data_IF_739005635805
#
_entry.id   IF_739005635805
#
_cell.length_a   1.000
_cell.length_b   1.000
_cell.length_c   1.000
_cell.angle_alpha   90.00
_cell.angle_beta   90.00
_cell.angle_gamma   90.00
#
_symmetry.space_group_name_H-M   'P 1'
#
loop_
_entity.id
_entity.type
_entity.pdbx_description
1 polymer ?
#
# COMPACT_ATOMS: atom_id res chain seq x y z
N UNK A 1 -20.60 6.16 8.55
CA UNK A 1 -18.86 5.73 8.76
C UNK A 1 -18.13 6.54 8.44
N UNK A 2 -16.47 6.29 9.34
CA UNK A 2 -15.05 6.62 8.94
C UNK A 2 -14.67 6.54 7.50
N UNK A 3 -14.43 8.19 7.10
CA UNK A 3 -13.78 8.08 5.48
C UNK A 3 -12.66 7.22 5.47
N UNK A 4 -12.44 5.59 5.08
CA UNK A 4 -11.49 5.33 5.12
C UNK A 4 -11.29 5.33 3.42
N UNK A 5 -10.14 6.00 2.49
CA UNK A 5 -9.91 6.28 1.73
C UNK A 5 -8.19 5.81 1.13
N UNK A 6 -7.31 5.79 1.88
CA UNK A 6 -6.35 5.24 1.74
C UNK A 6 -6.11 3.87 1.44
N UNK A 7 -5.18 3.05 -0.11
CA UNK A 7 -4.91 2.03 -0.16
C UNK A 7 -3.71 1.80 -0.08
N UNK A 8 -2.69 1.44 0.83
CA UNK A 8 -0.95 1.34 0.72
C UNK A 8 -0.87 0.51 -0.07
N UNK A 9 0.09 0.48 -0.78
CA UNK A 9 0.92 -0.52 -2.06
C UNK A 9 2.50 -0.81 -1.51
N UNK A 10 2.77 -1.67 -1.63
CA UNK A 10 4.26 -1.85 -1.89
C UNK A 10 5.08 -0.79 -3.05
N UNK A 11 5.70 -0.41 -3.45
CA UNK A 11 6.68 0.15 -4.43
C UNK A 11 7.16 -0.94 -5.19
N UNK A 12 6.91 -2.50 -4.85
CA UNK A 12 7.53 -3.44 -6.01
C UNK A 12 6.41 -3.85 -5.90
N UNK A 13 5.53 -3.16 -5.41
CA UNK A 13 3.93 -4.55 -6.72
C UNK A 13 3.78 -4.34 -7.53
N UNK A 14 3.31 -5.26 -8.40
CA UNK A 14 2.48 -5.41 -10.03
C UNK A 14 1.76 -4.07 -10.03
N UNK A 15 1.94 -3.54 -11.56
CA UNK A 15 0.94 -2.31 -11.71
C UNK A 15 -0.23 -2.46 -12.03
N UNK A 16 -0.75 -3.36 -11.63
CA UNK A 16 -2.13 -3.46 -11.43
C UNK A 16 -2.80 -3.04 -10.19
N UNK A 17 -2.21 -3.57 -9.15
CA UNK A 17 -2.38 -3.18 -7.90
C UNK A 17 -2.88 -1.28 -7.38
N UNK A 18 -1.99 -0.46 -7.60
CA UNK A 18 -2.02 0.84 -7.98
C UNK A 18 -2.84 1.38 -8.59
N UNK A 19 -3.53 0.58 -10.29
CA UNK A 19 -4.26 0.53 -11.03
C UNK A 19 -5.85 0.49 -10.59
N UNK A 20 -6.07 -1.10 -9.88
CA UNK A 20 -7.11 -1.20 -9.44
C UNK A 20 -7.55 -0.12 -7.95
N UNK A 21 -6.98 -0.30 -6.95
CA UNK A 21 -7.10 0.48 -6.34
C UNK A 21 -7.73 2.43 -6.17
N UNK A 22 -6.62 2.85 -7.77
CA UNK A 22 -7.23 4.45 -8.46
C UNK A 22 -8.57 4.02 -8.97
N UNK A 23 -8.94 3.15 -9.74
CA UNK A 23 -10.17 3.10 -10.54
C UNK A 23 -11.21 2.52 -9.52
N UNK A 24 -10.55 2.23 -8.57
CA UNK A 24 -11.79 1.56 -7.24
C UNK A 24 -11.99 3.38 -6.56
N UNK A 25 -11.45 4.22 -7.08
CA UNK A 25 -12.20 5.43 -5.84
C UNK A 25 -10.92 5.99 -4.79
N UNK A 26 -10.29 4.77 -4.94
CA UNK A 26 -9.22 4.98 -3.39
C UNK A 26 -7.25 5.86 -3.92
N UNK A 27 -7.47 6.53 -2.95
CA UNK A 27 -6.05 7.05 -3.01
C UNK A 27 -4.79 6.40 -2.40
N UNK A 28 -3.81 5.95 -3.78
CA UNK A 28 -2.87 5.10 -3.64
C UNK A 28 -1.44 5.82 -2.54
N UNK A 29 -0.98 5.01 -1.55
CA UNK A 29 -0.07 5.79 -0.76
C UNK A 29 1.12 4.46 -1.06
N UNK A 30 1.80 4.72 -1.69
CA UNK A 30 3.21 3.89 -1.56
C UNK A 30 3.57 3.28 -0.48
N UNK A 31 4.48 2.48 -0.29
CA UNK A 31 5.38 1.90 0.77
C UNK A 31 6.85 1.50 0.16
N UNK A 32 7.84 1.86 0.94
CA UNK A 32 8.98 1.85 0.59
C UNK A 32 9.44 0.08 0.92
N UNK A 33 10.17 -0.61 0.18
CA UNK A 33 10.54 -1.50 0.28
C UNK A 33 12.32 -1.04 1.13
N UNK A 34 12.20 -2.10 2.17
CA UNK A 34 13.25 -2.05 2.73
C UNK A 34 15.11 -2.72 2.06
N UNK A 35 15.95 -2.86 2.34
CA UNK A 35 16.88 -3.10 1.78
C UNK A 35 17.57 -4.69 1.57
N UNK A 36 16.28 -5.97 2.17
CA UNK A 36 16.21 -7.09 1.94
C UNK A 36 15.11 -7.54 0.87
N UNK A 37 14.49 -6.62 0.21
CA UNK A 37 13.41 -6.59 -0.58
C UNK A 37 12.19 -6.64 -0.39
N UNK A 38 11.92 -6.60 1.21
CA UNK A 38 10.65 -6.69 2.19
C UNK A 38 10.03 -5.37 2.22
N UNK A 39 9.18 -5.70 2.33
CA UNK A 39 8.36 -4.16 2.66
C UNK A 39 9.25 -3.45 4.07
N UNK A 40 9.35 -2.14 4.23
CA UNK A 40 9.68 -1.67 5.16
C UNK A 40 8.67 -1.72 6.11
N UNK A 41 8.97 -2.08 7.52
CA UNK A 41 8.12 -2.13 8.23
C UNK A 41 7.67 -0.77 9.43
N UNK A 42 8.91 0.22 8.91
CA UNK A 42 9.26 1.61 9.70
C UNK A 42 8.23 2.74 8.99
N UNK A 43 8.27 2.07 7.67
CA UNK A 43 7.52 3.55 6.98
C UNK A 43 6.29 2.98 6.65
N UNK A 44 5.74 1.72 6.45
CA UNK A 44 4.30 1.00 6.48
C UNK A 44 3.90 1.43 7.96
N UNK A 45 4.55 1.55 9.26
CA UNK A 45 3.69 2.37 10.50
C UNK A 45 3.76 3.67 10.38
N UNK A 46 4.70 4.36 9.50
CA UNK A 46 4.50 6.05 9.47
C UNK A 46 3.59 5.80 8.51
N UNK A 47 2.90 5.22 7.69
CA UNK A 47 1.79 5.62 6.92
C UNK A 47 0.93 4.82 7.18
N UNK A 48 0.80 4.32 8.37
CA UNK A 48 -0.86 4.08 8.88
C UNK A 48 -1.61 5.37 9.31
N UNK A 49 -2.88 5.31 9.08
CA UNK A 49 -3.79 6.07 9.66
C UNK A 49 -5.19 5.58 9.45
N UNK A 50 -6.37 6.25 10.42
CA UNK A 50 -7.56 6.02 10.60
C UNK A 50 -8.18 6.26 8.79
N UNK A 51 -7.46 6.63 8.24
CA UNK A 51 -8.02 6.78 7.04
C UNK A 51 -7.62 5.85 5.96
N UNK A 52 -6.69 4.72 6.34
CA UNK A 52 -6.38 3.56 5.74
C UNK A 52 -7.79 1.95 5.47
N UNK A 53 -7.90 1.90 4.35
CA UNK A 53 -8.95 1.49 3.85
C UNK A 53 -8.52 -0.33 4.03
N UNK A 54 -7.19 -0.15 3.02
CA UNK A 54 -6.56 -1.48 2.59
C UNK A 54 -5.35 -1.39 2.46
N UNK A 55 -4.32 -2.87 2.72
CA UNK A 55 -2.72 -2.93 2.55
C UNK A 55 -2.71 -4.21 1.41
N UNK A 56 -2.56 -3.98 0.02
CA UNK A 56 -1.58 -5.06 -0.74
C UNK A 56 -0.58 -5.10 -0.78
N UNK A 57 -0.62 -6.62 -1.25
CA UNK A 57 0.90 -7.25 -0.64
C UNK A 57 0.83 -8.20 -1.73
N UNK A 58 2.20 -8.47 -2.27
CA UNK A 58 1.90 -9.90 -2.90
C UNK A 58 3.17 -10.92 -1.95
N UNK A 59 2.94 -12.32 -1.91
CA UNK A 59 4.06 -13.44 -1.08
C UNK A 59 4.21 -14.64 -1.77
N UNK A 60 4.99 -14.78 -2.36
CA UNK A 60 6.31 -14.73 -2.27
C UNK A 60 6.30 -12.84 -2.61
N UNK A 61 7.04 -11.99 -2.75
CA UNK A 61 7.23 -10.77 -3.19
C UNK A 61 7.69 -10.72 -4.47
N UNK A 62 7.34 -9.92 -5.87
CA UNK A 62 8.22 -9.62 -7.08
C UNK A 62 9.25 -9.34 -6.77
#
# INVERSE_FOLDING_TARGET
GEARTEVLVPDSAHGTNPASAALSGFQVVEVASARDGRISLADLEAKLSSRVAALMLTNPNT
#
